data_IF_812935790110
#
_entry.id   IF_812935790110
#
_cell.length_a   1.000
_cell.length_b   1.000
_cell.length_c   1.000
_cell.angle_alpha   90.00
_cell.angle_beta   90.00
_cell.angle_gamma   90.00
#
_symmetry.space_group_name_H-M   'P 1'
#
loop_
_entity.id
_entity.type
_entity.pdbx_description
1 polymer ?
#
# COMPACT_ATOMS: atom_id res chain seq x y z
N UNK A 1 -4.37 -0.15 -44.17
CA UNK A 1 -3.62 1.08 -44.53
C UNK A 1 -2.13 0.79 -43.90
N UNK A 2 -1.28 0.58 -45.54
CA UNK A 2 -0.52 0.33 -45.12
C UNK A 2 0.62 1.79 -45.38
N UNK A 3 1.99 1.67 -44.37
CA UNK A 3 3.15 2.49 -44.81
C UNK A 3 3.46 3.32 -45.81
N UNK A 4 3.06 2.14 -46.76
CA UNK A 4 3.53 2.67 -48.52
C UNK A 4 2.49 3.58 -48.79
N UNK A 5 1.86 3.11 -48.54
CA UNK A 5 0.31 4.28 -49.29
C UNK A 5 0.15 5.99 -48.56
N UNK A 6 1.35 5.67 -47.73
CA UNK A 6 0.94 7.32 -47.27
C UNK A 6 2.28 7.86 -48.69
N UNK A 7 1.44 9.20 -48.53
CA UNK A 7 2.27 10.19 -49.53
C UNK A 7 3.79 10.45 -48.60
N UNK A 8 5.14 10.73 -48.84
CA UNK A 8 6.47 10.70 -48.47
C UNK A 8 6.10 12.29 -47.11
N UNK A 9 5.89 13.00 -47.56
CA UNK A 9 5.83 14.47 -47.30
C UNK A 9 4.97 14.20 -45.72
N UNK A 10 4.18 13.26 -45.35
CA UNK A 10 3.02 12.95 -44.22
C UNK A 10 3.85 11.83 -43.53
N UNK A 11 4.82 11.60 -43.58
CA UNK A 11 5.27 10.17 -42.70
C UNK A 11 5.64 10.66 -41.67
N UNK A 12 6.47 11.87 -41.71
CA UNK A 12 6.89 12.40 -40.31
C UNK A 12 6.02 13.15 -39.16
N UNK A 13 5.20 13.53 -40.30
CA UNK A 13 3.83 14.22 -39.21
C UNK A 13 3.06 13.26 -38.71
N UNK A 14 2.41 11.87 -39.42
CA UNK A 14 2.06 11.04 -39.20
C UNK A 14 2.64 10.07 -37.54
N UNK A 15 3.97 10.02 -38.44
CA UNK A 15 5.10 9.11 -36.90
C UNK A 15 4.63 10.29 -36.13
N UNK A 16 4.75 11.41 -36.04
CA UNK A 16 4.96 12.36 -34.37
C UNK A 16 3.41 12.11 -34.68
N UNK A 17 2.34 11.87 -34.33
CA UNK A 17 0.86 12.25 -34.02
C UNK A 17 0.93 10.51 -33.59
N UNK A 18 1.76 9.35 -34.23
CA UNK A 18 1.32 8.44 -33.60
C UNK A 18 1.98 8.15 -32.37
N UNK A 19 2.99 8.91 -32.21
CA UNK A 19 3.94 8.72 -31.21
C UNK A 19 3.82 9.68 -29.70
N UNK A 20 2.63 10.56 -29.96
CA UNK A 20 2.06 11.53 -29.33
C UNK A 20 1.11 10.66 -28.41
N UNK A 21 -0.07 10.09 -29.34
CA UNK A 21 -1.22 9.36 -29.28
C UNK A 21 -1.26 8.10 -28.57
N UNK A 22 -0.16 7.34 -29.34
CA UNK A 22 0.17 5.87 -28.97
C UNK A 22 1.43 5.72 -27.49
N UNK A 23 2.28 6.58 -27.59
CA UNK A 23 3.60 6.62 -26.57
C UNK A 23 2.64 6.95 -25.46
N UNK A 24 1.98 7.46 -24.57
CA UNK A 24 1.77 7.26 -23.37
C UNK A 24 0.94 6.42 -23.14
N UNK A 25 -0.38 5.74 -24.26
CA UNK A 25 -0.26 4.53 -23.92
C UNK A 25 -0.37 3.18 -23.73
N UNK A 26 0.86 2.76 -24.41
CA UNK A 26 1.62 1.87 -24.48
C UNK A 26 2.47 1.87 -23.39
N UNK A 27 3.22 2.94 -22.94
CA UNK A 27 3.64 3.63 -21.13
C UNK A 27 3.00 3.01 -20.36
N UNK A 28 1.86 3.40 -19.90
CA UNK A 28 0.80 3.34 -18.98
C UNK A 28 0.58 1.41 -19.25
N UNK A 29 0.29 0.98 -20.24
CA UNK A 29 -0.18 -0.23 -20.45
C UNK A 29 0.94 -1.32 -19.87
N UNK A 30 2.77 -0.99 -20.39
CA UNK A 30 3.35 -2.04 -19.73
C UNK A 30 3.82 -1.44 -18.37
N UNK A 31 3.53 -0.43 -17.89
CA UNK A 31 4.07 0.16 -16.26
C UNK A 31 2.39 -0.87 -15.53
N UNK A 32 1.37 -0.56 -16.12
CA UNK A 32 0.67 -1.37 -15.12
C UNK A 32 1.03 -3.28 -15.09
N UNK A 33 1.42 -3.76 -16.48
CA UNK A 33 1.98 -4.91 -16.38
C UNK A 33 3.08 -5.20 -15.58
N UNK A 34 3.87 -4.48 -15.37
CA UNK A 34 4.82 -4.28 -14.84
C UNK A 34 4.38 -4.61 -13.23
N UNK A 35 3.98 -3.60 -13.00
CA UNK A 35 3.09 -3.32 -11.40
C UNK A 35 3.01 -4.88 -11.20
N UNK A 36 1.68 -5.48 -11.82
CA UNK A 36 1.31 -6.62 -11.41
C UNK A 36 1.95 -7.63 -11.25
N UNK A 37 3.00 -7.46 -11.95
CA UNK A 37 4.08 -9.11 -12.01
C UNK A 37 5.06 -8.58 -10.69
N UNK A 38 5.86 -7.42 -10.34
CA UNK A 38 6.95 -6.84 -9.82
C UNK A 38 6.44 -6.70 -8.64
N UNK A 39 4.97 -5.91 -8.00
CA UNK A 39 4.65 -5.15 -6.89
C UNK A 39 5.80 -3.63 -6.99
N UNK A 40 5.52 -3.13 -6.06
CA UNK A 40 5.23 -1.51 -5.84
C UNK A 40 7.21 -1.34 -5.78
N UNK A 41 8.11 -1.69 -4.70
CA UNK A 41 9.35 -1.68 -5.03
C UNK A 41 9.97 -1.45 -6.17
N UNK A 42 9.55 -2.55 -7.15
CA UNK A 42 10.19 -2.62 -8.45
C UNK A 42 9.55 -1.30 -9.39
N UNK A 43 8.36 -0.49 -9.14
CA UNK A 43 8.13 0.54 -9.66
C UNK A 43 9.01 1.47 -9.16
N UNK A 44 9.17 1.81 -7.98
CA UNK A 44 9.98 3.42 -7.35
C UNK A 44 11.65 3.15 -8.00
N UNK A 45 11.61 1.78 -7.85
CA UNK A 45 13.53 1.65 -8.90
C UNK A 45 13.37 2.50 -10.05
N UNK A 46 12.10 1.58 -10.89
CA UNK A 46 11.70 2.11 -12.18
C UNK A 46 11.28 3.99 -12.32
N UNK A 47 10.77 4.35 -11.93
CA UNK A 47 10.69 5.72 -11.65
C UNK A 47 11.94 6.39 -11.55
N UNK A 48 12.83 6.49 -10.76
CA UNK A 48 14.13 6.85 -10.39
C UNK A 48 15.18 6.52 -11.74
N UNK A 49 15.41 5.35 -12.40
CA UNK A 49 15.88 5.14 -13.35
C UNK A 49 15.56 5.86 -14.74
N UNK A 50 13.81 6.00 -15.01
CA UNK A 50 13.63 6.94 -15.95
C UNK A 50 13.45 7.96 -15.79
N UNK A 51 13.62 8.65 -14.94
CA UNK A 51 13.94 10.54 -14.25
C UNK A 51 15.27 10.82 -14.75
N UNK A 52 15.91 9.65 -14.14
CA UNK A 52 17.30 10.00 -14.35
C UNK A 52 17.80 10.25 -15.87
N UNK A 53 17.39 8.86 -16.40
CA UNK A 53 17.43 8.78 -18.09
C UNK A 53 17.27 9.97 -19.15
N UNK A 54 15.63 10.73 -18.33
CA UNK A 54 15.25 11.80 -19.22
C UNK A 54 16.50 13.24 -18.63
N UNK A 55 16.86 13.07 -17.34
CA UNK A 55 17.35 14.53 -17.19
C UNK A 55 18.67 13.96 -17.85
N UNK A 56 19.27 13.04 -17.66
CA UNK A 56 20.63 13.02 -18.10
C UNK A 56 21.04 12.67 -19.67
N UNK A 57 20.05 12.43 -20.48
CA UNK A 57 19.70 12.69 -22.13
C UNK A 57 20.15 14.00 -22.55
N UNK A 58 20.99 14.15 -23.11
CA UNK A 58 21.53 15.26 -23.88
C UNK A 58 20.38 15.97 -25.58
N UNK A 59 19.67 16.80 -25.81
CA UNK A 59 18.61 16.98 -26.54
C UNK A 59 19.47 18.02 -26.78
N UNK A 60 19.43 17.76 -28.46
CA UNK A 60 19.92 19.01 -29.32
C UNK A 60 18.71 19.96 -29.69
N UNK A 61 17.65 20.34 -28.78
CA UNK A 61 16.51 20.70 -29.67
C UNK A 61 16.06 22.31 -28.77
N UNK A 62 15.36 22.82 -29.81
CA UNK A 62 14.71 24.31 -28.68
C UNK A 62 13.98 23.81 -27.59
N UNK A 63 13.89 24.27 -26.54
CA UNK A 63 13.09 24.32 -25.14
C UNK A 63 13.36 22.97 -24.96
N UNK A 64 14.87 22.69 -24.77
CA UNK A 64 15.15 20.91 -24.63
C UNK A 64 14.70 20.55 -23.03
N UNK A 65 14.88 21.69 -22.35
CA UNK A 65 14.49 21.81 -20.84
C UNK A 65 13.24 21.76 -20.60
N UNK A 66 12.29 22.35 -21.49
CA UNK A 66 10.38 22.48 -21.42
C UNK A 66 10.55 20.70 -21.75
N UNK A 67 11.02 20.03 -22.59
CA UNK A 67 10.72 19.00 -23.43
C UNK A 67 11.02 17.65 -22.30
N UNK A 68 11.82 17.96 -21.48
CA UNK A 68 12.52 16.76 -20.66
C UNK A 68 11.67 16.60 -18.84
N UNK A 69 10.98 18.16 -18.86
CA UNK A 69 10.07 18.26 -17.82
C UNK A 69 8.52 17.60 -18.37
N UNK A 70 7.71 17.59 -19.61
CA UNK A 70 6.66 17.08 -19.84
C UNK A 70 7.66 15.51 -19.73
N UNK A 71 8.97 15.23 -20.38
CA UNK A 71 8.56 14.00 -20.42
C UNK A 71 8.65 12.58 -18.50
N UNK A 72 9.42 13.90 -17.67
CA UNK A 72 9.23 13.74 -16.32
C UNK A 72 7.84 13.30 -16.04
N UNK A 73 7.09 14.54 -16.32
CA UNK A 73 5.96 14.67 -15.85
C UNK A 73 4.76 13.61 -15.86
N UNK A 74 5.35 12.62 -17.88
CA UNK A 74 4.79 11.63 -18.50
C UNK A 74 4.99 10.66 -17.45
N UNK A 75 6.30 10.42 -17.25
CA UNK A 75 6.78 9.00 -16.39
C UNK A 75 6.11 9.17 -14.97
N UNK A 76 6.47 10.23 -13.86
CA UNK A 76 5.79 10.52 -12.63
C UNK A 76 4.16 10.38 -12.47
N UNK A 77 3.21 10.98 -14.10
CA UNK A 77 1.97 10.86 -13.62
C UNK A 77 1.36 9.65 -14.03
N UNK A 78 2.53 8.45 -15.08
CA UNK A 78 1.72 7.24 -15.56
C UNK A 78 1.97 6.60 -14.42
N UNK A 79 3.57 6.75 -13.40
CA UNK A 79 3.12 5.31 -12.38
C UNK A 79 2.52 5.59 -11.20
N UNK A 80 2.01 6.96 -10.92
CA UNK A 80 1.14 7.25 -9.90
C UNK A 80 -0.35 6.67 -10.61
N UNK A 81 -0.66 7.23 -11.67
CA UNK A 81 -2.16 6.51 -11.85
C UNK A 81 -2.00 4.80 -11.76
N UNK A 82 -0.99 4.58 -12.17
CA UNK A 82 -0.56 2.73 -11.91
C UNK A 82 -0.67 2.25 -10.18
N UNK A 83 -0.30 2.99 -9.51
CA UNK A 83 -0.04 2.57 -7.82
C UNK A 83 -1.76 2.65 -7.68
N UNK A 84 -2.35 4.24 -7.92
CA UNK A 84 -3.50 3.95 -7.56
C UNK A 84 -4.86 2.90 -7.88
N UNK A 85 -4.37 2.37 -9.30
CA UNK A 85 -5.18 1.43 -9.82
C UNK A 85 -5.54 -0.03 -9.17
N UNK A 86 -6.39 -0.51 -9.11
CA UNK A 86 -7.21 -1.15 -8.18
C UNK A 86 -6.69 -2.98 -8.23
N UNK A 87 -6.23 -3.00 -9.12
CA UNK A 87 -5.45 -4.49 -9.76
C UNK A 87 -4.30 -4.32 -9.74
N UNK A 88 -3.89 -3.42 -9.07
CA UNK A 88 -1.80 -3.20 -8.79
C UNK A 88 -1.56 -4.43 -7.93
N UNK A 89 -0.77 -5.13 -7.80
CA UNK A 89 -0.37 -5.73 -6.46
C UNK A 89 -0.10 -5.26 -5.43
N UNK A 90 -0.99 -4.99 -4.43
CA UNK A 90 -0.31 -4.59 -3.12
C UNK A 90 0.97 -5.72 -2.30
N UNK A 91 2.37 -5.05 -2.20
CA UNK A 91 3.19 -6.19 -1.47
C UNK A 91 2.31 -6.42 -0.46
N UNK A 92 2.30 -7.48 -0.51
CA UNK A 92 1.96 -8.65 0.72
C UNK A 92 2.80 -8.47 2.03
N UNK A 93 2.18 -7.35 3.05
CA UNK A 93 2.57 -7.60 4.30
C UNK A 93 3.15 -8.68 4.92
N UNK A 94 4.48 -8.41 4.96
CA UNK A 94 5.28 -9.34 6.03
C UNK A 94 4.19 -10.25 7.24
N UNK A 95 4.25 -11.29 6.44
CA UNK A 95 3.88 -12.66 7.62
C UNK A 95 4.23 -12.41 8.41
N UNK A 96 5.72 -12.42 8.88
CA UNK A 96 6.24 -12.46 10.25
C UNK A 96 5.74 -11.34 11.07
N UNK A 97 5.34 -9.79 10.48
CA UNK A 97 4.33 -9.19 12.07
C UNK A 97 3.22 -9.31 11.86
N UNK A 98 2.48 -10.36 11.57
CA UNK A 98 1.43 -10.95 11.85
C UNK A 98 1.22 -12.15 12.71
N UNK A 99 2.43 -12.65 13.27
CA UNK A 99 2.82 -13.87 13.92
C UNK A 99 2.47 -12.79 14.82
N UNK A 100 1.65 -14.24 15.97
CA UNK A 100 1.38 -13.81 17.28
C UNK A 100 2.75 -13.90 18.22
N UNK A 101 3.38 -13.44 18.59
CA UNK A 101 5.14 -13.91 19.41
C UNK A 101 4.43 -14.88 20.27
N UNK A 102 5.97 -16.43 20.21
CA UNK A 102 5.53 -17.22 20.79
C UNK A 102 4.82 -18.62 20.10
N UNK A 103 3.97 -18.38 18.81
CA UNK A 103 3.65 -19.61 18.46
C UNK A 103 4.89 -19.81 17.72
N UNK A 104 4.82 -21.21 17.53
CA UNK A 104 6.27 -22.43 16.87
C UNK A 104 5.58 -22.97 15.11
N UNK A 105 6.72 -22.28 14.54
CA UNK A 105 6.54 -22.39 12.74
C UNK A 105 6.78 -24.19 12.71
N UNK A 106 7.40 -25.23 13.24
CA UNK A 106 7.64 -26.47 13.10
C UNK A 106 5.70 -26.66 13.65
N UNK A 107 5.51 -27.47 12.49
CA UNK A 107 3.93 -28.63 12.72
C UNK A 107 3.94 -28.78 13.69
N UNK A 108 4.29 -29.94 13.93
CA UNK A 108 4.35 -31.14 15.05
C UNK A 108 4.40 -29.84 16.70
N UNK A 109 5.17 -29.06 16.78
CA UNK A 109 5.13 -28.38 18.20
C UNK A 109 3.92 -27.41 18.09
N UNK A 110 3.34 -27.06 16.88
CA UNK A 110 2.04 -25.91 16.49
C UNK A 110 0.57 -26.97 17.05
N UNK A 111 0.68 -28.39 16.49
CA UNK A 111 -0.34 -29.11 17.21
C UNK A 111 -0.55 -29.11 18.19
N UNK A 112 0.75 -29.73 19.10
CA UNK A 112 0.96 -29.58 20.73
C UNK A 112 0.89 -28.67 21.59
N UNK A 113 0.82 -27.34 20.55
CA UNK A 113 0.38 -26.23 21.49
C UNK A 113 -1.30 -26.19 21.17
N UNK A 114 -1.34 -25.98 20.33
CA UNK A 114 -3.28 -26.33 19.57
C UNK A 114 -3.64 -26.93 21.15
N UNK A 115 -3.21 -28.10 20.79
CA UNK A 115 -3.96 -28.90 21.95
C UNK A 115 -3.89 -28.60 23.62
N UNK A 116 -2.56 -28.34 23.75
CA UNK A 116 -2.49 -27.97 25.20
C UNK A 116 -3.76 -26.79 25.89
N UNK A 117 -3.60 -25.47 24.81
CA UNK A 117 -4.87 -24.54 24.58
C UNK A 117 -5.86 -24.72 24.89
N UNK A 118 -6.36 -25.67 24.08
CA UNK A 118 -8.13 -26.24 24.19
C UNK A 118 -8.29 -26.62 25.37
N UNK A 119 -6.89 -27.38 25.91
CA UNK A 119 -7.23 -28.84 27.03
C UNK A 119 -7.85 -27.77 28.39
N UNK A 120 -8.29 -26.78 28.46
CA UNK A 120 -8.69 -26.31 29.75
C UNK A 120 -9.40 -25.20 29.43
N UNK A 121 -9.47 -24.56 27.83
CA UNK A 121 -10.31 -23.62 27.73
C UNK A 121 -11.87 -23.42 27.19
N UNK A 122 -12.55 -25.12 27.12
CA UNK A 122 -14.27 -25.05 27.50
C UNK A 122 -14.45 -26.04 28.90
N UNK A 123 -14.98 -25.42 29.53
CA UNK A 123 -15.72 -25.86 30.46
C UNK A 123 -17.10 -26.04 29.70
N UNK A 124 -17.41 -27.34 30.18
CA UNK A 124 -18.34 -28.30 29.20
C UNK A 124 -19.83 -27.72 30.05
N UNK A 125 -19.55 -26.92 30.83
CA UNK A 125 -20.66 -25.55 31.26
C UNK A 125 -20.92 -24.69 30.44
N UNK A 126 -21.96 -24.36 29.50
CA UNK A 126 -22.88 -23.02 29.61
C UNK A 126 -22.63 -22.12 30.14
N UNK A 127 -21.85 -21.24 30.27
CA UNK A 127 -21.90 -19.88 31.58
C UNK A 127 -23.18 -20.10 31.67
N UNK A 128 -23.44 -20.12 33.31
CA UNK A 128 -24.84 -20.27 34.16
C UNK A 128 -25.34 -18.64 33.12
N UNK A 129 -26.42 -18.91 32.91
CA UNK A 129 -27.29 -17.89 31.69
C UNK A 129 -27.70 -16.73 33.36
N UNK A 130 -26.98 -16.01 33.73
CA UNK A 130 -27.06 -14.66 34.56
C UNK A 130 -28.08 -14.25 34.16
N UNK A 131 -29.43 -14.54 35.08
CA UNK A 131 -30.41 -14.10 35.15
C UNK A 131 -30.11 -13.01 36.04
N UNK A 132 -29.93 -11.50 35.91
CA UNK A 132 -29.87 -10.64 37.19
C UNK A 132 -30.90 -11.01 37.83
N UNK A 133 -31.24 -11.59 38.60
CA UNK A 133 -32.17 -11.04 40.12
C UNK A 133 -31.73 -9.41 40.48
N UNK A 134 -32.65 -8.27 40.06
CA UNK A 134 -32.40 -7.28 40.30
C UNK A 134 -32.02 -6.87 42.18
N UNK A 135 -30.66 -6.25 42.25
CA UNK A 135 -30.55 -6.35 43.58
C UNK A 135 -30.51 -4.31 43.24
N UNK A 136 -31.57 -4.39 44.30
CA UNK A 136 -31.89 -3.13 44.36
C UNK A 136 -30.74 -2.61 45.10
N UNK A 137 -30.35 -1.73 44.77
CA UNK A 137 -29.38 -1.06 45.75
C UNK A 137 -28.07 -0.14 45.45
N UNK A 138 -26.89 -0.66 44.62
CA UNK A 138 -25.82 -0.08 44.40
C UNK A 138 -25.36 0.48 42.81
N UNK A 139 -25.61 1.48 41.88
CA UNK A 139 -25.44 1.32 40.80
C UNK A 139 -23.95 1.23 40.74
N UNK A 140 -23.15 0.55 40.61
CA UNK A 140 -21.58 0.94 39.70
C UNK A 140 -21.63 1.98 38.42
N UNK A 141 -20.74 2.86 39.03
CA UNK A 141 -21.16 4.06 37.67
C UNK A 141 -20.26 3.36 36.65
N UNK A 142 -20.89 3.11 35.46
CA UNK A 142 -20.08 2.05 34.30
C UNK A 142 -19.63 3.62 33.65
N UNK A 143 -18.42 3.31 33.70
CA UNK A 143 -17.27 4.21 32.78
C UNK A 143 -17.51 3.92 31.59
N UNK A 144 -17.63 4.77 30.42
CA UNK A 144 -17.82 4.24 29.23
C UNK A 144 -16.10 4.17 28.80
N UNK A 145 -15.86 3.62 27.77
CA UNK A 145 -14.90 3.27 27.24
C UNK A 145 -13.98 4.34 26.71
N UNK A 146 -14.35 5.43 26.73
CA UNK A 146 -13.98 7.31 25.76
C UNK A 146 -13.72 7.44 26.86
N UNK A 147 -13.43 7.39 28.24
CA UNK A 147 -13.56 8.31 29.38
C UNK A 147 -12.20 7.35 29.48
N UNK A 148 -12.43 6.23 29.24
CA UNK A 148 -10.94 5.52 30.11
C UNK A 148 -9.63 5.60 28.94
N UNK A 149 -9.82 6.19 27.74
CA UNK A 149 -9.10 5.97 26.58
C UNK A 149 -8.76 7.84 26.79
N UNK A 150 -9.31 9.10 27.12
CA UNK A 150 -9.42 10.06 27.62
C UNK A 150 -8.44 9.99 28.49
N UNK A 151 -8.58 8.84 29.82
CA UNK A 151 -7.98 9.41 31.28
C UNK A 151 -6.85 8.70 30.70
N UNK A 152 -6.57 7.63 29.97
CA UNK A 152 -4.95 6.93 29.74
C UNK A 152 -4.06 8.04 28.90
N UNK A 153 -4.35 9.01 27.92
CA UNK A 153 -4.05 9.68 27.18
C UNK A 153 -3.81 11.07 28.09
N UNK A 154 -3.94 11.47 29.13
CA UNK A 154 -3.76 12.83 30.21
C UNK A 154 -2.78 11.75 31.26
N UNK A 155 -2.93 10.86 31.25
CA UNK A 155 -1.73 10.28 32.36
C UNK A 155 -0.56 9.97 31.40
N UNK A 156 -0.78 9.74 30.18
CA UNK A 156 0.49 9.59 29.29
C UNK A 156 1.54 10.85 29.17
N UNK A 157 0.32 11.97 28.91
CA UNK A 157 1.54 13.37 28.61
C UNK A 157 1.78 13.56 29.72
N UNK A 158 1.27 13.79 31.60
CA UNK A 158 1.99 14.28 32.55
C UNK A 158 2.90 12.94 33.17
N UNK A 159 3.50 12.18 32.56
CA UNK A 159 4.16 11.14 32.16
C UNK A 159 5.61 11.90 31.63
N UNK A 160 5.21 12.31 30.11
CA UNK A 160 6.30 12.77 29.61
C UNK A 160 6.82 14.61 29.71
N UNK A 161 5.76 15.15 30.56
CA UNK A 161 6.31 16.09 31.39
C UNK A 161 6.97 16.17 32.38
N UNK A 162 7.19 15.19 32.86
CA UNK A 162 8.06 14.71 34.19
C UNK A 162 9.68 14.30 33.80
N UNK A 163 9.47 13.83 32.62
CA UNK A 163 11.10 13.36 31.87
C UNK A 163 11.67 14.18 31.68
N UNK A 164 10.96 15.68 31.11
CA UNK A 164 11.91 16.49 30.21
C UNK A 164 12.17 17.84 31.33
N UNK A 165 12.22 17.94 32.84
CA UNK A 165 12.71 18.50 33.85
C UNK A 165 13.25 17.70 34.58
#
# INVERSE_FOLDING_TARGET
MSLHTLHPEHVDETRMHAYSTFGPLLIHALVQKLAHRQGMRELDKLEQSLVRLVEETDVAAPHAEAMKEFAVELVVSTLRNVREHPDAKHDLEEIDERRTEGRSEDQNTLEEQLQSGLEGSFPASDPPAVVSTAITGSTKDIVGTDEVLRRKKEASARRREKQDT
#
